data_IF_605574201989
#
_entry.id   IF_605574201989
#
_cell.length_a   1.000
_cell.length_b   1.000
_cell.length_c   1.000
_cell.angle_alpha   90.00
_cell.angle_beta   90.00
_cell.angle_gamma   90.00
#
_symmetry.space_group_name_H-M   'P 1'
#
loop_
_entity.id
_entity.type
_entity.pdbx_description
1 polymer ?
#
# COMPACT_ATOMS: atom_id res chain seq x y z
N UNK A 1 37.77 -11.86 -37.74
CA UNK A 1 37.55 -10.51 -37.87
C UNK A 1 35.76 -10.16 -37.96
N UNK A 2 35.05 -10.76 -38.71
CA UNK A 2 33.97 -10.10 -39.03
C UNK A 2 32.60 -10.28 -37.82
N UNK A 3 33.04 -11.90 -37.28
CA UNK A 3 32.62 -12.40 -36.90
C UNK A 3 32.59 -11.56 -35.22
N UNK A 4 33.52 -11.37 -35.02
CA UNK A 4 33.74 -10.24 -33.81
C UNK A 4 33.70 -9.32 -33.59
N UNK A 5 33.71 -8.06 -34.71
CA UNK A 5 32.73 -6.68 -35.35
C UNK A 5 31.23 -7.32 -34.65
N UNK A 6 30.14 -8.61 -35.28
CA UNK A 6 28.75 -8.42 -35.37
C UNK A 6 28.78 -9.10 -33.72
N UNK A 7 29.88 -9.44 -32.79
CA UNK A 7 29.18 -9.85 -31.24
C UNK A 7 29.58 -8.46 -30.96
N UNK A 8 30.45 -7.60 -31.11
CA UNK A 8 31.05 -6.55 -30.23
C UNK A 8 29.64 -5.61 -30.62
N UNK A 9 28.91 -5.54 -31.67
CA UNK A 9 28.13 -4.79 -32.26
C UNK A 9 26.61 -5.14 -31.39
N UNK A 10 26.66 -6.43 -31.29
CA UNK A 10 25.88 -6.94 -30.64
C UNK A 10 25.19 -6.36 -29.01
N UNK A 11 26.48 -6.90 -28.48
CA UNK A 11 26.60 -6.63 -27.00
C UNK A 11 26.75 -4.84 -26.49
N UNK A 12 27.16 -4.17 -27.66
CA UNK A 12 27.10 -2.87 -27.45
C UNK A 12 25.07 -1.99 -27.35
N UNK A 13 24.54 -2.76 -28.59
CA UNK A 13 23.22 -2.93 -28.63
C UNK A 13 22.29 -3.15 -27.35
N UNK A 14 22.83 -4.19 -26.89
CA UNK A 14 22.12 -4.50 -25.71
C UNK A 14 22.72 -3.71 -24.44
N UNK A 15 23.36 -3.36 -24.31
CA UNK A 15 23.83 -2.51 -23.24
C UNK A 15 23.12 -0.90 -23.29
N UNK A 16 23.38 -0.27 -24.62
CA UNK A 16 22.29 0.74 -24.89
C UNK A 16 21.04 0.35 -24.53
N UNK A 17 20.31 -0.72 -24.74
CA UNK A 17 18.79 -0.72 -24.48
C UNK A 17 18.67 -1.01 -23.02
N UNK A 18 19.63 -1.22 -22.35
CA UNK A 18 19.45 -1.87 -21.11
C UNK A 18 19.64 -0.41 -20.02
N UNK A 19 21.01 0.43 -20.41
CA UNK A 19 20.56 1.57 -20.05
C UNK A 19 20.19 2.83 -20.17
N UNK A 20 19.77 3.18 -21.57
CA UNK A 20 19.03 4.08 -21.95
C UNK A 20 17.64 3.39 -22.79
N UNK A 21 17.45 2.39 -22.70
CA UNK A 21 15.64 1.67 -23.03
C UNK A 21 15.11 1.75 -21.46
N UNK A 22 13.96 1.84 -21.40
CA UNK A 22 13.11 1.98 -20.96
C UNK A 22 13.10 0.16 -19.97
N UNK A 23 12.67 0.24 -19.09
CA UNK A 23 12.67 -0.64 -17.82
C UNK A 23 11.44 -1.23 -17.59
N UNK A 24 10.62 -0.55 -17.97
CA UNK A 24 8.95 -1.07 -17.61
C UNK A 24 8.45 -1.15 -19.02
N UNK A 25 7.90 -1.97 -19.47
CA UNK A 25 6.95 -2.43 -20.44
C UNK A 25 5.84 -1.88 -20.12
N UNK A 26 5.50 -0.45 -21.45
CA UNK A 26 4.37 0.26 -21.59
C UNK A 26 3.72 -0.45 -22.93
N UNK A 27 3.03 -1.60 -22.87
CA UNK A 27 2.63 -1.95 -24.29
C UNK A 27 2.47 -1.08 -24.95
N UNK A 28 2.33 -0.92 -26.41
CA UNK A 28 2.40 -0.23 -27.41
C UNK A 28 2.23 -1.09 -28.67
N UNK A 29 0.70 -1.34 -28.64
CA UNK A 29 -0.23 -2.62 -30.09
C UNK A 29 0.31 -2.05 -31.13
N UNK A 30 1.17 -1.20 -31.53
CA UNK A 30 1.28 -0.35 -32.53
C UNK A 30 2.51 -0.51 -33.80
N UNK A 31 3.65 -1.07 -33.16
CA UNK A 31 5.06 -0.93 -33.53
C UNK A 31 5.79 -2.28 -34.09
N UNK A 32 5.88 -2.76 -32.84
CA UNK A 32 6.90 -3.85 -33.29
C UNK A 32 6.23 -5.88 -32.90
N UNK A 33 5.18 -5.95 -32.89
CA UNK A 33 4.69 -6.92 -33.20
C UNK A 33 4.37 -7.46 -34.53
N UNK A 34 4.82 -8.48 -34.99
CA UNK A 34 4.37 -9.16 -36.41
C UNK A 34 3.10 -9.33 -36.54
N UNK A 35 2.34 -8.53 -37.38
CA UNK A 35 0.73 -8.41 -37.32
C UNK A 35 0.08 -9.31 -37.34
N UNK A 36 1.06 -10.83 -38.07
CA UNK A 36 0.51 -11.87 -38.41
C UNK A 36 0.11 -12.63 -36.88
N UNK A 37 0.92 -12.59 -35.78
CA UNK A 37 1.16 -13.32 -34.52
C UNK A 37 0.03 -12.45 -33.92
N UNK A 38 -0.82 -11.21 -34.16
CA UNK A 38 -1.98 -10.68 -33.39
C UNK A 38 -3.27 -11.10 -34.03
N UNK A 39 -3.07 -11.61 -35.22
CA UNK A 39 -4.35 -11.65 -36.05
C UNK A 39 -4.48 -13.41 -35.57
N UNK A 40 -4.02 -13.94 -34.74
CA UNK A 40 -4.53 -15.53 -34.53
C UNK A 40 -5.75 -15.31 -34.08
N UNK A 41 -6.58 -15.01 -33.58
CA UNK A 41 -7.98 -14.94 -33.24
C UNK A 41 -8.63 -13.64 -33.71
N UNK A 42 -8.62 -12.91 -34.50
CA UNK A 42 -9.29 -11.43 -35.22
C UNK A 42 -10.33 -12.28 -35.73
N UNK A 43 -10.25 -13.38 -35.96
CA UNK A 43 -12.21 -13.75 -36.60
C UNK A 43 -12.95 -13.90 -35.58
N UNK A 44 -12.10 -14.64 -34.92
CA UNK A 44 -13.43 -14.90 -33.49
C UNK A 44 -13.74 -13.85 -32.87
N UNK A 45 -12.89 -12.83 -32.75
CA UNK A 45 -12.68 -11.76 -31.73
C UNK A 45 -13.93 -10.96 -32.72
N UNK A 46 -13.88 -10.57 -33.80
CA UNK A 46 -14.84 -9.87 -34.66
C UNK A 46 -16.27 -10.47 -34.79
N UNK A 47 -16.53 -11.89 -34.65
CA UNK A 47 -17.72 -12.57 -35.07
C UNK A 47 -18.07 -12.27 -33.07
N UNK A 48 -17.20 -12.44 -32.47
CA UNK A 48 -17.79 -11.97 -31.07
C UNK A 48 -18.65 -10.73 -30.94
N UNK A 49 -18.02 -9.50 -31.12
CA UNK A 49 -17.77 -7.88 -31.56
C UNK A 49 -19.25 -8.19 -31.93
N UNK A 50 -19.64 -8.28 -33.18
CA UNK A 50 -20.94 -8.30 -34.35
C UNK A 50 -22.12 -9.21 -33.73
N UNK A 51 -21.87 -9.97 -32.70
CA UNK A 51 -22.92 -10.56 -32.04
C UNK A 51 -23.22 -9.75 -30.28
N UNK A 52 -22.41 -8.88 -29.92
CA UNK A 52 -22.23 -7.74 -28.85
C UNK A 52 -23.34 -6.53 -29.11
N UNK A 53 -22.94 -6.20 -30.56
CA UNK A 53 -23.07 -5.08 -30.90
C UNK A 53 -24.73 -4.71 -31.64
N UNK A 54 -25.24 -5.89 -31.38
CA UNK A 54 -26.68 -6.23 -31.72
C UNK A 54 -27.70 -5.94 -30.43
N UNK A 55 -26.81 -6.47 -28.99
CA UNK A 55 -27.72 -6.72 -27.86
C UNK A 55 -27.54 -4.80 -27.47
N UNK A 56 -29.08 -4.32 -28.23
CA UNK A 56 -29.41 -3.28 -27.25
C UNK A 56 -29.24 -2.85 -26.33
N UNK A 57 -28.22 -2.00 -25.77
CA UNK A 57 -27.73 -1.81 -24.34
C UNK A 57 -28.79 -1.16 -23.83
N UNK A 58 -29.69 -1.89 -23.34
CA UNK A 58 -30.48 -1.59 -21.95
C UNK A 58 -29.79 -1.17 -20.78
N UNK A 59 -29.80 -0.25 -19.93
CA UNK A 59 -29.01 0.01 -18.93
C UNK A 59 -30.56 0.01 -17.96
N UNK A 60 -30.06 -1.40 -17.41
CA UNK A 60 -30.71 -1.94 -15.53
C UNK A 60 -29.91 -1.34 -14.61
N UNK A 61 -31.15 -0.48 -13.87
CA UNK A 61 -30.69 0.12 -12.24
C UNK A 61 -30.33 -0.83 -11.32
N UNK A 62 -29.33 -1.83 -11.06
CA UNK A 62 -29.07 -3.12 -9.98
C UNK A 62 -29.36 -2.05 -8.98
N UNK A 63 -30.08 -1.65 -7.80
CA UNK A 63 -29.97 -1.76 -6.86
C UNK A 63 -29.46 -3.06 -5.75
N UNK A 64 -28.91 -2.97 -5.26
CA UNK A 64 -28.65 -4.36 -4.49
C UNK A 64 -28.06 -3.91 -2.62
N UNK A 65 -28.33 -4.50 -2.07
CA UNK A 65 -28.07 -4.54 -0.23
C UNK A 65 -26.63 -5.54 -0.20
N UNK A 66 -25.88 -4.95 0.06
CA UNK A 66 -24.79 -5.59 0.93
C UNK A 66 -24.65 -5.43 2.46
N UNK A 67 -25.00 -6.60 2.81
CA UNK A 67 -24.65 -6.96 4.64
C UNK A 67 -23.44 -6.41 4.35
N UNK A 68 -23.16 -5.58 5.50
CA UNK A 68 -21.58 -5.67 6.44
C UNK A 68 -21.69 -6.16 7.21
N UNK A 69 -20.84 -6.95 7.06
CA UNK A 69 -20.38 -8.36 8.55
C UNK A 69 -20.31 -7.29 9.73
N UNK A 70 -21.21 -7.45 10.87
CA UNK A 70 -21.69 -6.93 11.83
C UNK A 70 -20.74 -7.04 12.92
N UNK A 71 -19.76 -8.00 12.35
CA UNK A 71 -18.51 -8.34 13.88
C UNK A 71 -17.52 -7.94 12.39
N UNK A 72 -16.80 -7.09 12.16
CA UNK A 72 -15.53 -7.26 11.28
C UNK A 72 -14.44 -7.62 12.66
N UNK A 73 -13.86 -8.77 11.95
CA UNK A 73 -12.83 -9.63 12.85
C UNK A 73 -11.81 -8.26 12.79
N UNK A 74 -11.50 -7.84 13.77
CA UNK A 74 -9.85 -7.07 14.36
C UNK A 74 -9.09 -7.97 13.46
N UNK A 75 -8.19 -7.16 12.42
CA UNK A 75 -7.21 -7.56 11.99
C UNK A 75 -5.82 -8.26 13.10
N UNK A 76 -6.01 -9.01 12.98
CA UNK A 76 -5.19 -10.08 13.95
C UNK A 76 -3.03 -9.17 13.55
N UNK A 77 -3.20 -8.06 14.31
CA UNK A 77 -2.23 -7.19 14.07
C UNK A 77 -0.71 -7.17 14.00
N UNK A 78 0.32 -6.76 14.14
CA UNK A 78 1.83 -7.18 14.43
C UNK A 78 1.80 -8.35 15.71
N UNK A 79 2.39 -9.28 15.20
CA UNK A 79 2.69 -10.38 16.49
C UNK A 79 3.29 -9.80 17.53
N UNK A 80 3.24 -9.62 18.77
CA UNK A 80 4.34 -9.37 19.71
C UNK A 80 5.52 -9.55 19.45
N UNK A 81 6.35 -8.95 19.94
CA UNK A 81 7.87 -9.02 20.12
C UNK A 81 8.42 -10.56 21.60
N UNK A 82 9.04 -11.58 21.10
CA UNK A 82 9.08 -12.36 22.01
C UNK A 82 9.74 -11.97 23.49
N UNK A 83 9.49 -12.47 24.76
CA UNK A 83 9.53 -12.45 26.22
C UNK A 83 11.10 -12.61 26.32
N UNK A 84 11.75 -13.47 25.56
CA UNK A 84 12.74 -14.45 26.29
C UNK A 84 14.15 -13.21 25.54
N UNK A 85 13.75 -12.35 24.62
CA UNK A 85 14.64 -11.63 24.40
C UNK A 85 15.43 -10.08 25.55
N UNK A 86 16.49 -10.01 25.44
CA UNK A 86 16.87 -9.03 26.24
C UNK A 86 16.33 -7.88 26.30
N UNK A 87 15.94 -7.06 26.89
CA UNK A 87 15.01 -5.64 27.37
C UNK A 87 16.06 -4.13 27.79
N UNK A 88 16.32 -3.47 27.27
CA UNK A 88 17.00 -2.31 27.27
C UNK A 88 15.87 -1.20 27.00
N UNK A 89 15.58 -0.48 28.28
CA UNK A 89 14.55 0.65 28.35
C UNK A 89 15.75 1.66 29.07
N UNK A 90 14.87 2.94 27.64
CA UNK A 90 15.79 4.04 27.83
C UNK A 90 14.39 5.47 27.94
N UNK A 91 14.45 5.90 29.14
CA UNK A 91 13.12 6.86 29.55
C UNK A 91 13.92 8.08 28.97
N UNK A 92 12.72 8.84 28.14
CA UNK A 92 12.52 10.31 27.63
C UNK A 92 11.91 11.04 28.00
N UNK A 93 12.60 11.84 29.12
CA UNK A 93 11.52 13.30 30.01
C UNK A 93 11.18 14.32 28.41
N UNK A 94 10.33 14.98 28.76
CA UNK A 94 9.97 16.39 27.67
C UNK A 94 11.34 17.22 28.15
N UNK A 95 10.99 18.21 27.44
CA UNK A 95 12.16 19.22 27.33
C UNK A 95 11.81 20.55 28.53
N UNK A 96 10.46 20.52 28.77
CA UNK A 96 9.59 21.22 29.48
C UNK A 96 9.65 20.78 30.83
N UNK A 97 9.85 21.92 31.94
CA UNK A 97 9.41 21.89 33.46
C UNK A 97 8.32 21.48 33.82
N UNK A 98 8.01 20.07 34.29
CA UNK A 98 7.29 19.16 34.54
C UNK A 98 6.78 19.21 36.05
N UNK A 99 7.01 20.05 36.60
CA UNK A 99 6.98 19.97 38.75
C UNK A 99 5.57 20.18 38.72
N UNK A 100 4.90 20.68 37.77
CA UNK A 100 3.71 21.30 38.08
C UNK A 100 2.22 20.59 37.85
N UNK A 101 2.68 19.14 36.78
CA UNK A 101 2.22 18.68 35.82
C UNK A 101 2.34 17.14 36.35
N UNK A 102 0.87 16.84 36.12
CA UNK A 102 0.41 15.40 36.65
C UNK A 102 0.72 14.29 35.78
N UNK A 103 1.14 13.19 36.06
CA UNK A 103 1.66 12.09 34.94
C UNK A 103 0.30 10.99 35.27
N UNK A 104 -0.27 10.91 33.53
CA UNK A 104 -1.05 10.51 33.29
C UNK A 104 -0.79 8.58 33.10
N UNK A 105 0.55 8.55 32.40
CA UNK A 105 0.90 7.56 32.02
C UNK A 105 1.95 7.32 30.80
N UNK A 106 2.47 6.48 30.42
CA UNK A 106 3.55 6.35 29.36
C UNK A 106 3.45 5.94 28.07
N UNK A 107 3.71 6.37 27.00
CA UNK A 107 3.90 5.95 25.70
C UNK A 107 5.60 5.10 25.52
N UNK A 108 4.74 3.49 25.37
CA UNK A 108 5.75 2.87 25.19
C UNK A 108 6.26 1.99 23.89
N UNK A 109 7.28 2.27 23.26
CA UNK A 109 7.81 1.83 22.00
C UNK A 109 9.09 1.16 22.10
N UNK A 110 8.18 -0.36 21.61
CA UNK A 110 9.47 -1.56 21.59
C UNK A 110 9.94 -1.46 19.87
N UNK A 111 11.22 -1.74 19.90
CA UNK A 111 11.87 -1.97 18.78
C UNK A 111 12.70 -3.03 19.17
N UNK A 112 12.72 -3.75 17.65
CA UNK A 112 14.01 -4.89 17.56
C UNK A 112 15.39 -4.26 17.31
N UNK A 113 16.50 -4.19 18.14
CA UNK A 113 17.78 -4.09 17.89
C UNK A 113 18.11 -5.03 17.49
N UNK A 114 19.34 -4.76 17.05
CA UNK A 114 20.42 -5.70 16.26
C UNK A 114 21.82 -5.34 16.33
N UNK A 115 22.45 -6.53 17.38
CA UNK A 115 23.98 -6.32 18.02
C UNK A 115 24.57 -7.60 17.13
N UNK A 116 25.85 -7.80 16.58
CA UNK A 116 26.14 -8.87 15.77
C UNK A 116 26.63 -9.88 16.68
N UNK A 117 26.36 -9.87 17.85
CA UNK A 117 25.96 -11.02 19.28
C UNK A 117 24.55 -11.07 19.04
N UNK A 118 24.07 -10.63 19.36
CA UNK A 118 22.68 -10.72 20.53
C UNK A 118 21.47 -9.72 19.56
N UNK A 119 20.08 -10.26 19.44
CA UNK A 119 18.88 -9.69 19.04
C UNK A 119 18.45 -9.19 20.62
N UNK A 120 17.78 -7.71 20.45
CA UNK A 120 17.80 -7.39 21.77
C UNK A 120 16.71 -6.14 21.38
N UNK A 121 15.54 -5.86 22.81
CA UNK A 121 14.46 -5.16 22.51
C UNK A 121 15.04 -3.75 23.03
N UNK A 122 15.10 -2.55 21.93
CA UNK A 122 15.25 -1.25 22.56
C UNK A 122 13.72 -0.65 22.81
N UNK A 123 13.35 -0.59 24.56
CA UNK A 123 11.93 0.07 24.77
C UNK A 123 12.05 1.55 25.15
N UNK A 124 11.51 2.59 24.14
CA UNK A 124 11.12 3.75 24.64
C UNK A 124 10.21 4.06 25.03
N UNK A 125 10.70 4.72 26.38
CA UNK A 125 9.37 5.03 27.45
C UNK A 125 9.43 6.38 27.74
N UNK A 126 8.33 7.51 27.08
CA UNK A 126 7.91 8.16 27.09
C UNK A 126 6.33 8.96 28.13
N UNK A 127 6.87 9.17 29.30
CA UNK A 127 5.85 10.17 29.94
C UNK A 127 5.11 10.33 29.31
N UNK A 128 3.68 10.73 29.57
CA UNK A 128 2.95 11.24 29.51
C UNK A 128 2.11 12.25 30.98
N UNK A 129 2.10 13.78 30.61
CA UNK A 129 1.87 14.74 31.44
C UNK A 129 0.79 15.44 31.28
N UNK A 130 -0.42 15.43 32.10
CA UNK A 130 -1.54 16.92 31.70
C UNK A 130 -0.87 18.02 32.53
N UNK A 131 -1.25 19.09 32.06
CA UNK A 131 -1.09 20.57 32.44
C UNK A 131 -2.41 20.51 33.07
N UNK A 132 -2.27 21.07 34.78
CA UNK A 132 -3.46 21.28 35.55
C UNK A 132 -4.03 22.54 35.03
N UNK A 133 -4.89 22.47 34.80
CA UNK A 133 -6.14 23.94 34.08
C UNK A 133 -6.25 24.85 35.10
N UNK A 134 -5.77 25.60 35.19
CA UNK A 134 -5.69 26.44 36.16
C UNK A 134 -5.62 27.65 35.64
N UNK A 135 -5.03 27.83 34.50
CA UNK A 135 -5.41 29.09 33.75
C UNK A 135 -5.39 29.17 32.45
N UNK A 136 -6.48 29.96 31.68
CA UNK A 136 -6.53 29.58 30.22
C UNK A 136 -5.16 31.13 29.85
N UNK A 137 -4.33 30.88 29.63
CA UNK A 137 -3.23 31.91 29.05
C UNK A 137 -3.35 31.90 27.45
N UNK A 138 -3.77 32.77 27.15
CA UNK A 138 -4.19 32.62 25.33
C UNK A 138 -2.66 33.12 24.76
N UNK A 139 -1.98 31.56 24.31
CA UNK A 139 -1.26 31.43 22.46
C UNK A 139 -2.38 30.52 21.43
N UNK A 140 -2.54 30.87 21.03
CA UNK A 140 -3.05 30.16 19.29
C UNK A 140 -1.78 29.74 18.75
N UNK A 141 -1.44 28.53 18.94
CA UNK A 141 -1.02 27.15 18.44
C UNK A 141 -0.77 26.14 19.16
N UNK A 142 -2.27 25.33 19.05
CA UNK A 142 -2.35 24.21 18.30
C UNK A 142 -1.72 23.13 19.55
N UNK A 143 -1.35 23.60 21.06
CA UNK A 143 -0.74 22.91 22.04
C UNK A 143 -2.00 21.58 22.59
N UNK A 144 -1.59 20.59 22.10
CA UNK A 144 -2.36 19.42 22.86
C UNK A 144 -2.24 19.73 24.50
N UNK A 145 -3.52 19.14 25.26
CA UNK A 145 -3.45 19.48 26.76
C UNK A 145 -2.28 18.61 27.47
N UNK A 146 -2.09 17.32 26.56
CA UNK A 146 -0.95 16.59 26.98
C UNK A 146 0.34 16.80 26.19
N UNK A 147 1.35 16.42 27.06
CA UNK A 147 2.92 16.85 27.12
C UNK A 147 3.38 15.69 27.10
N UNK A 148 4.28 15.51 26.23
CA UNK A 148 4.96 14.28 25.80
C UNK A 148 6.67 14.52 24.95
N UNK A 149 7.43 13.79 25.20
CA UNK A 149 8.93 13.94 25.02
C UNK A 149 9.29 14.30 23.35
N UNK A 150 9.78 14.49 22.39
CA UNK A 150 9.80 14.40 21.31
C UNK A 150 10.68 13.36 20.91
N UNK A 151 9.89 12.52 20.21
CA UNK A 151 10.69 11.06 19.69
C UNK A 151 11.46 11.76 18.26
N UNK A 152 12.93 11.57 18.55
CA UNK A 152 13.58 11.33 17.33
C UNK A 152 13.21 10.86 16.37
N UNK A 153 12.88 11.06 15.45
CA UNK A 153 12.33 10.66 13.94
C UNK A 153 13.65 10.18 13.07
N UNK A 154 13.67 8.90 12.67
CA UNK A 154 14.64 7.97 12.12
C UNK A 154 15.20 8.87 11.04
N UNK A 155 15.80 8.81 9.97
CA UNK A 155 16.45 9.89 8.51
C UNK A 155 15.63 9.06 8.04
N UNK A 156 14.81 8.06 8.02
CA UNK A 156 14.49 7.33 6.51
C UNK A 156 13.13 7.51 7.10
N UNK A 157 12.08 8.05 5.81
CA UNK A 157 10.89 8.04 6.10
C UNK A 157 10.46 6.26 6.53
N UNK A 158 9.69 6.42 7.20
CA UNK A 158 8.85 5.06 7.24
C UNK A 158 8.26 4.37 6.38
N UNK A 159 8.28 3.60 5.16
CA UNK A 159 7.77 3.52 3.78
C UNK A 159 6.35 2.42 4.36
N UNK A 160 5.69 3.54 4.92
CA UNK A 160 4.08 2.55 5.29
C UNK A 160 3.69 1.84 3.93
N UNK A 161 3.39 0.50 3.68
CA UNK A 161 2.91 -0.15 2.64
C UNK A 161 1.44 0.62 2.53
N UNK A 162 1.32 1.97 1.92
CA UNK A 162 0.22 2.35 1.23
C UNK A 162 -0.26 1.53 0.18
N UNK A 163 -0.95 0.50 0.27
CA UNK A 163 -1.22 0.10 -1.21
C UNK A 163 -1.52 2.03 -2.30
N UNK A 164 -0.92 1.09 -3.49
CA UNK A 164 -0.71 2.46 -4.28
C UNK A 164 -2.34 2.35 -5.54
N UNK A 165 -2.91 1.90 -4.61
CA UNK A 165 -4.70 1.85 -4.80
C UNK A 165 -5.14 3.34 -4.76
N UNK A 166 -4.81 4.21 -4.17
CA UNK A 166 -6.30 4.49 -3.67
C UNK A 166 -5.67 6.75 -4.08
N UNK A 167 -4.95 6.94 -4.52
CA UNK A 167 -4.16 8.02 -5.09
C UNK A 167 -4.51 8.41 -6.67
N UNK A 168 -5.25 7.86 -7.39
CA UNK A 168 -6.09 8.30 -8.88
C UNK A 168 -7.37 8.00 -8.68
N UNK A 169 -7.89 8.91 -8.09
CA UNK A 169 -9.50 9.05 -8.46
C UNK A 169 -10.26 10.06 -7.69
N UNK A 170 -9.74 10.87 -8.12
CA UNK A 170 -10.86 11.86 -7.85
C UNK A 170 -10.30 13.27 -8.70
N UNK A 171 -10.69 12.86 -10.33
CA UNK A 171 -10.96 13.57 -11.18
C UNK A 171 -12.22 13.18 -11.79
N UNK A 172 -13.16 14.11 -11.65
CA UNK A 172 -14.52 14.27 -12.19
C UNK A 172 -14.91 14.13 -14.20
N UNK A 173 -12.97 13.36 -14.73
CA UNK A 173 -13.95 13.41 -16.01
C UNK A 173 -13.28 12.47 -16.70
N UNK A 174 -13.89 11.37 -17.31
CA UNK A 174 -13.57 10.29 -18.54
C UNK A 174 -13.81 8.70 -17.39
N UNK A 175 -14.86 8.61 -17.82
CA UNK A 175 -15.33 7.32 -17.68
C UNK A 175 -14.51 6.49 -18.73
N UNK A 176 -14.02 5.12 -18.38
CA UNK A 176 -14.06 3.63 -19.30
C UNK A 176 -13.18 2.56 -18.37
N UNK A 177 -13.94 2.35 -18.30
CA UNK A 177 -13.14 0.23 -18.01
C UNK A 177 -12.61 0.24 -16.68
N UNK A 178 -12.61 -1.07 -15.83
CA UNK A 178 -12.13 -1.66 -15.25
C UNK A 178 -13.53 -2.79 -14.95
N UNK A 179 -13.92 -3.61 -15.43
CA UNK A 179 -14.44 -4.65 -14.64
C UNK A 179 -14.10 -6.57 -15.96
N UNK A 180 -13.28 -7.27 -15.00
CA UNK A 180 -13.13 -8.48 -15.93
C UNK A 180 -12.14 -9.01 -14.66
N UNK A 181 -13.29 -10.44 -13.70
CA UNK A 181 -12.61 -11.45 -12.96
C UNK A 181 -13.95 -11.68 -12.48
N UNK A 182 -14.34 -13.11 -12.73
CA UNK A 182 -15.12 -14.10 -12.00
C UNK A 182 -16.37 -14.63 -12.60
N UNK A 183 -17.06 -15.00 -13.38
CA UNK A 183 -18.24 -15.63 -13.24
C UNK A 183 -18.12 -17.31 -13.87
N UNK A 184 -17.66 -18.09 -13.07
CA UNK A 184 -18.17 -19.45 -13.39
C UNK A 184 -19.68 -19.96 -12.76
N UNK A 185 -20.59 -20.22 -13.33
CA UNK A 185 -21.34 -20.64 -12.99
C UNK A 185 -22.15 -22.25 -13.10
N UNK A 186 -21.92 -23.13 -12.67
CA UNK A 186 -23.00 -24.62 -12.94
C UNK A 186 -23.99 -24.36 -12.32
N UNK A 187 -25.30 -24.51 -12.71
CA UNK A 187 -26.60 -24.41 -12.62
C UNK A 187 -26.53 -25.81 -11.64
N UNK A 188 -27.97 -25.88 -11.02
CA UNK A 188 -28.75 -26.29 -10.99
C UNK A 188 -28.88 -27.77 -11.17
N UNK A 189 -29.59 -28.42 -10.08
CA UNK A 189 -30.63 -29.64 -10.43
C UNK A 189 -31.50 -29.84 -9.14
N UNK A 190 -32.67 -29.70 -8.74
CA UNK A 190 -33.93 -30.10 -8.17
C UNK A 190 -34.12 -31.57 -8.48
N UNK A 191 -34.18 -32.45 -7.23
CA UNK A 191 -35.13 -33.70 -7.24
C UNK A 191 -35.56 -34.12 -5.68
N UNK A 192 -36.90 -34.56 -5.68
CA UNK A 192 -37.48 -35.30 -4.03
C UNK A 192 -37.25 -36.59 -3.85
N UNK A 193 -36.73 -36.62 -2.56
CA UNK A 193 -37.80 -37.65 -1.60
C UNK A 193 -36.81 -37.69 -0.10
#
# INVERSE_FOLDING_TARGET
>A
MKAEIAQLKFELDNLKRVVFGRTSERFVAGQQAPSEQLNMFAEAMAEQEAKAAQAEVVKEHIEYERNKPVNRKKHPGHTPLPEHLRVEETVIEPDCDTTDMVHIGDEITDQLAYTPADLYIERTIRPKYARRSEQPEEEEQQTSPIVIAELHLSPLPRVSPRPVCWLILSSPSLSIICRFIARFNVSSAIMNW
#
